data_IF_953348944342
#
_entry.id   IF_953348944342
#
_cell.length_a   1.000
_cell.length_b   1.000
_cell.length_c   1.000
_cell.angle_alpha   90.00
_cell.angle_beta   90.00
_cell.angle_gamma   90.00
#
_symmetry.space_group_name_H-M   'P 1'
#
loop_
_entity.id
_entity.type
_entity.pdbx_description
1 polymer ?
#
# COMPACT_ATOMS: atom_id res chain seq x y z
N UNK A 1 -4.35 -9.73 52.40
CA UNK A 1 -5.10 -9.30 51.11
C UNK A 1 -4.40 -7.86 50.96
N UNK A 2 -4.39 -7.42 49.53
CA UNK A 2 -4.34 -6.37 49.42
C UNK A 2 -5.22 -4.89 49.62
N UNK A 3 -4.64 -3.86 50.33
CA UNK A 3 -5.37 -2.92 50.27
C UNK A 3 -6.31 -2.05 49.71
N UNK A 4 -5.41 -2.16 48.70
CA UNK A 4 -5.69 -1.38 47.63
C UNK A 4 -7.02 -1.75 46.78
N UNK A 5 -7.97 -1.01 45.92
CA UNK A 5 -8.91 -1.33 45.33
C UNK A 5 -8.39 -1.69 43.69
N UNK A 6 -8.88 -2.73 42.79
CA UNK A 6 -8.44 -2.61 41.68
C UNK A 6 -9.54 -1.75 40.88
N UNK A 7 -9.00 -1.70 39.37
CA UNK A 7 -9.95 -0.54 38.97
C UNK A 7 -11.61 -0.98 38.78
N UNK A 8 -11.69 -2.15 38.45
CA UNK A 8 -12.94 -2.78 38.29
C UNK A 8 -13.66 -2.89 39.53
N UNK A 9 -13.09 -2.85 40.85
CA UNK A 9 -13.86 -2.89 42.54
C UNK A 9 -13.92 -1.23 42.53
N UNK A 10 -13.20 -0.07 41.99
CA UNK A 10 -13.05 0.93 42.50
C UNK A 10 -14.63 1.75 41.52
N UNK A 11 -14.67 1.55 40.68
CA UNK A 11 -16.03 1.54 39.70
C UNK A 11 -16.79 0.96 40.21
N UNK A 12 -17.32 -0.38 40.57
CA UNK A 12 -18.30 -0.96 40.95
C UNK A 12 -18.81 0.10 42.26
N UNK A 13 -17.90 0.08 43.05
CA UNK A 13 -17.57 0.70 44.60
C UNK A 13 -18.22 2.12 44.10
N UNK A 14 -17.67 3.07 43.23
CA UNK A 14 -17.96 3.75 43.26
C UNK A 14 -19.73 4.86 42.72
N UNK A 15 -19.65 3.79 42.01
CA UNK A 15 -21.57 3.41 41.32
C UNK A 15 -22.60 3.25 42.81
N UNK A 16 -21.57 2.18 44.07
CA UNK A 16 -22.99 2.09 44.79
C UNK A 16 -23.03 2.64 45.74
N UNK A 17 -21.70 3.59 45.94
CA UNK A 17 -21.28 5.31 46.01
C UNK A 17 -22.43 6.51 46.10
N UNK A 18 -22.53 6.25 44.78
CA UNK A 18 -23.54 7.58 44.53
C UNK A 18 -24.77 7.10 44.37
N UNK A 19 -25.22 5.53 44.64
CA UNK A 19 -26.74 5.19 45.06
C UNK A 19 -26.54 3.84 45.47
N UNK A 20 -27.36 3.39 45.99
CA UNK A 20 -27.47 2.03 46.27
C UNK A 20 -28.05 1.10 44.99
N UNK A 21 -28.00 0.12 44.97
CA UNK A 21 -27.97 -0.54 43.07
C UNK A 21 -28.25 -1.95 43.94
N UNK A 22 -29.01 -2.95 42.86
CA UNK A 22 -29.05 -4.30 42.75
C UNK A 22 -27.95 -4.70 41.20
N UNK A 23 -27.18 -5.82 41.55
CA UNK A 23 -26.45 -6.29 40.44
C UNK A 23 -26.89 -5.79 39.14
N UNK A 24 -28.45 -5.92 38.02
CA UNK A 24 -28.51 -5.50 37.43
C UNK A 24 -28.67 -4.30 36.85
N UNK A 25 -28.35 -3.28 37.94
CA UNK A 25 -28.85 -1.89 37.52
C UNK A 25 -27.19 -1.49 37.21
N UNK A 26 -26.22 -1.99 38.41
CA UNK A 26 -24.51 -1.96 38.32
C UNK A 26 -24.95 -2.53 36.62
N UNK A 27 -25.23 -3.75 36.38
CA UNK A 27 -24.94 -3.98 34.63
C UNK A 27 -25.63 -2.84 33.73
N UNK A 28 -26.72 -2.47 34.24
CA UNK A 28 -27.45 -1.62 32.85
C UNK A 28 -26.62 -0.11 32.87
N UNK A 29 -25.99 0.17 34.27
CA UNK A 29 -25.63 1.48 34.30
C UNK A 29 -24.26 1.39 33.73
N UNK A 30 -23.41 0.46 33.49
CA UNK A 30 -21.72 0.23 32.61
C UNK A 30 -21.95 0.44 31.50
N UNK A 31 -23.43 -0.30 31.13
CA UNK A 31 -23.65 -0.37 29.47
C UNK A 31 -23.83 0.90 28.95
N UNK A 32 -25.36 1.66 29.84
CA UNK A 32 -25.71 2.80 29.23
C UNK A 32 -24.76 4.26 29.37
N UNK A 33 -23.46 3.82 30.33
CA UNK A 33 -22.66 4.99 30.41
C UNK A 33 -21.19 4.70 29.79
N UNK A 34 -21.32 3.02 29.04
CA UNK A 34 -19.76 2.86 28.80
C UNK A 34 -18.66 2.49 29.13
N UNK A 35 -19.35 2.35 30.85
CA UNK A 35 -17.96 1.75 31.52
C UNK A 35 -16.48 1.11 31.27
N UNK A 36 -17.37 0.45 30.06
CA UNK A 36 -16.19 -0.66 29.34
C UNK A 36 -15.24 -0.60 28.47
N UNK A 37 -15.44 1.31 27.91
CA UNK A 37 -14.69 1.81 26.99
C UNK A 37 -13.19 1.85 27.54
N UNK A 38 -13.22 2.53 29.29
CA UNK A 38 -12.32 2.81 29.69
C UNK A 38 -12.09 2.38 30.52
N UNK A 39 -12.66 0.97 31.75
CA UNK A 39 -12.00 -0.37 32.47
C UNK A 39 -12.61 -1.57 31.74
N UNK A 40 -11.58 -2.20 32.53
CA UNK A 40 -11.25 -4.07 32.20
C UNK A 40 -12.65 -4.58 33.22
N UNK A 41 -13.99 -3.95 32.97
CA UNK A 41 -15.32 -4.96 33.42
C UNK A 41 -15.88 -5.65 32.16
N UNK A 42 -15.85 -6.91 32.57
CA UNK A 42 -16.51 -8.24 32.06
C UNK A 42 -18.09 -8.26 32.59
N UNK A 43 -18.77 -8.88 31.64
CA UNK A 43 -20.10 -8.80 32.52
C UNK A 43 -20.10 -9.76 33.72
N UNK A 44 -19.64 -11.05 33.53
CA UNK A 44 -18.87 -12.13 34.69
C UNK A 44 -18.70 -11.30 35.78
N UNK A 45 -18.33 -10.67 35.68
CA UNK A 45 -17.34 -9.80 36.85
C UNK A 45 -17.88 -9.22 37.92
N UNK A 46 -18.95 -8.78 37.83
CA UNK A 46 -19.63 -7.79 38.67
C UNK A 46 -20.07 -8.46 39.79
N UNK A 47 -20.82 -9.88 39.64
CA UNK A 47 -20.98 -10.34 40.59
C UNK A 47 -19.68 -10.76 41.54
N UNK A 48 -18.68 -11.42 41.41
CA UNK A 48 -17.18 -11.81 41.82
C UNK A 48 -17.06 -10.42 42.52
N UNK A 49 -16.95 -9.12 42.07
CA UNK A 49 -16.68 -7.77 42.63
C UNK A 49 -17.13 -7.77 44.03
N UNK A 50 -18.65 -7.78 43.48
CA UNK A 50 -19.46 -7.76 45.05
C UNK A 50 -19.63 -8.69 45.84
N UNK A 51 -19.09 -9.82 45.46
CA UNK A 51 -19.00 -10.64 46.86
C UNK A 51 -17.27 -10.12 47.66
N UNK A 52 -16.63 -10.08 46.10
CA UNK A 52 -14.86 -9.56 47.02
C UNK A 52 -14.94 -7.97 48.00
N UNK A 53 -15.92 -7.09 47.50
CA UNK A 53 -16.39 -6.28 48.26
C UNK A 53 -17.22 -6.36 49.29
N UNK A 54 -18.01 -7.31 49.31
CA UNK A 54 -18.82 -7.78 50.65
C UNK A 54 -17.88 -8.15 51.69
N UNK A 55 -17.47 -9.66 51.12
CA UNK A 55 -16.19 -10.39 52.35
C UNK A 55 -15.16 -9.08 52.94
N UNK A 56 -14.89 -7.94 52.34
CA UNK A 56 -14.21 -6.63 52.88
C UNK A 56 -14.46 -5.74 53.80
N UNK A 57 -16.09 -6.19 53.92
CA UNK A 57 -16.99 -5.32 54.88
C UNK A 57 -17.24 -3.48 54.01
N UNK A 58 -17.01 -3.42 52.92
CA UNK A 58 -17.08 -2.46 52.17
C UNK A 58 -18.07 -1.91 51.76
N UNK A 59 -18.94 -3.20 51.30
CA UNK A 59 -20.19 -3.11 50.62
C UNK A 59 -21.40 -3.98 52.12
N UNK A 60 -22.69 -3.41 52.04
CA UNK A 60 -23.62 -4.60 52.89
C UNK A 60 -24.81 -4.84 51.54
N UNK A 61 -25.39 -5.85 51.88
CA UNK A 61 -26.94 -6.45 50.95
C UNK A 61 -27.66 -5.85 51.71
N UNK A 62 -28.68 -5.66 51.64
CA UNK A 62 -29.99 -5.26 51.80
C UNK A 62 -31.44 -6.64 51.20
N UNK A 63 -32.12 -7.30 51.84
CA UNK A 63 -32.91 -8.07 51.17
C UNK A 63 -34.05 -7.57 51.64
N UNK A 64 -34.96 -7.07 50.34
CA UNK A 64 -36.73 -7.14 50.24
C UNK A 64 -37.29 -8.35 50.77
N UNK A 65 -38.17 -8.05 51.33
CA UNK A 65 -39.41 -8.99 51.83
C UNK A 65 -39.76 -10.14 51.53
N UNK A 66 -39.90 -11.45 51.70
CA UNK A 66 -39.89 -12.78 50.99
C UNK A 66 -41.53 -12.87 50.47
N UNK A 67 -41.32 -11.93 48.80
CA UNK A 67 -42.15 -12.28 47.57
C UNK A 67 -42.07 -12.20 46.57
N UNK A 68 -42.05 -13.09 45.57
CA UNK A 68 -40.92 -12.89 44.25
C UNK A 68 -39.30 -12.73 44.53
N UNK A 69 -38.59 -13.45 43.64
CA UNK A 69 -37.27 -13.19 43.31
C UNK A 69 -36.68 -12.27 44.11
N UNK A 70 -36.53 -11.79 45.37
CA UNK A 70 -35.61 -10.86 46.03
C UNK A 70 -34.63 -10.82 45.51
N UNK A 71 -34.19 -9.58 44.92
CA UNK A 71 -32.54 -9.14 44.63
C UNK A 71 -32.36 -8.37 45.92
N UNK A 72 -31.09 -8.78 46.10
CA UNK A 72 -30.22 -8.31 47.34
C UNK A 72 -30.07 -6.77 46.54
N UNK A 73 -30.11 -5.42 47.65
CA UNK A 73 -29.75 -3.90 47.27
C UNK A 73 -28.58 -4.34 47.51
N UNK A 74 -27.38 -3.48 46.81
CA UNK A 74 -26.18 -2.95 47.90
C UNK A 74 -26.16 -2.33 48.52
N UNK A 75 -25.78 -1.55 49.15
CA UNK A 75 -25.05 -0.47 50.01
C UNK A 75 -23.53 -0.21 50.17
N UNK A 76 -22.82 1.10 49.50
CA UNK A 76 -21.75 0.72 50.27
C UNK A 76 -21.59 1.39 52.10
N UNK A 77 -20.89 0.81 52.50
CA UNK A 77 -20.57 1.29 54.31
C UNK A 77 -20.01 2.09 53.98
N UNK A 78 -19.78 2.94 55.72
CA UNK A 78 -18.48 4.14 56.03
C UNK A 78 -17.25 3.57 55.44
N UNK A 79 -16.92 2.51 55.82
CA UNK A 79 -15.53 2.21 55.03
C UNK A 79 -15.06 2.01 53.85
N UNK A 80 -16.56 1.45 53.22
CA UNK A 80 -16.21 1.73 51.78
C UNK A 80 -16.28 3.37 50.88
N UNK A 81 -16.79 3.73 51.42
CA UNK A 81 -17.02 5.13 50.97
C UNK A 81 -15.72 5.77 50.93
N UNK A 82 -14.64 6.04 52.19
CA UNK A 82 -13.58 6.42 52.66
C UNK A 82 -12.88 5.50 51.59
N UNK A 83 -12.74 4.38 51.76
CA UNK A 83 -11.58 3.58 50.86
C UNK A 83 -11.96 4.21 49.25
N UNK A 84 -13.02 4.31 48.85
CA UNK A 84 -13.43 4.53 47.43
C UNK A 84 -12.57 6.14 47.18
N UNK A 85 -13.00 7.22 48.19
CA UNK A 85 -12.74 8.66 48.23
C UNK A 85 -10.90 8.39 48.61
N UNK A 86 -10.05 7.73 48.80
CA UNK A 86 -8.68 7.80 49.20
C UNK A 86 -8.10 7.40 47.68
N UNK A 87 -8.67 5.87 47.19
CA UNK A 87 -8.36 4.99 46.14
C UNK A 87 -8.79 6.21 44.87
N UNK A 88 -9.89 7.40 44.69
CA UNK A 88 -9.54 7.78 43.59
C UNK A 88 -8.57 9.19 43.91
N UNK A 89 -8.24 9.79 44.83
CA UNK A 89 -7.68 10.97 45.26
C UNK A 89 -6.41 10.24 44.70
N UNK A 90 -5.88 8.82 44.99
CA UNK A 90 -4.43 8.38 44.85
C UNK A 90 -4.62 8.17 43.30
N UNK A 91 -5.23 7.82 42.03
CA UNK A 91 -5.82 7.54 40.45
C UNK A 91 -5.63 8.87 40.06
N UNK A 92 -6.06 10.25 40.60
CA UNK A 92 -6.01 11.80 40.39
C UNK A 92 -4.43 12.14 39.99
N UNK A 93 -3.52 11.54 41.13
CA UNK A 93 -2.43 11.64 41.18
C UNK A 93 -0.89 10.98 40.73
N UNK A 94 -1.82 9.77 40.60
CA UNK A 94 -0.78 8.96 40.02
C UNK A 94 -0.46 8.88 38.14
N UNK A 95 0.65 8.86 37.88
CA UNK A 95 0.89 8.47 36.69
C UNK A 95 0.53 7.27 36.17
N UNK A 96 -0.33 6.82 35.06
CA UNK A 96 -0.67 5.67 34.87
C UNK A 96 -0.37 5.26 33.00
N UNK A 97 0.73 4.90 33.07
CA UNK A 97 1.37 5.31 31.33
C UNK A 97 0.52 4.14 31.25
N UNK A 98 -0.45 4.60 29.76
CA UNK A 98 -0.97 3.69 28.97
C UNK A 98 -0.34 3.13 27.66
N UNK A 99 0.14 1.61 28.07
CA UNK A 99 0.61 0.42 27.13
C UNK A 99 0.21 -0.46 25.46
N UNK A 100 0.36 0.32 24.47
CA UNK A 100 -0.35 0.16 23.51
C UNK A 100 0.29 -1.23 23.13
N UNK A 101 -0.34 -1.86 22.76
CA UNK A 101 0.09 -3.13 22.32
C UNK A 101 0.96 -3.12 21.02
N UNK A 102 -0.08 -2.74 20.08
CA UNK A 102 0.90 -2.50 18.57
C UNK A 102 1.88 -1.65 18.55
N UNK A 103 2.96 -1.00 19.44
CA UNK A 103 4.14 -0.29 19.68
C UNK A 103 5.18 -2.24 19.46
N UNK A 104 4.48 -2.92 20.65
CA UNK A 104 5.54 -4.63 20.49
C UNK A 104 5.28 -5.20 19.23
N UNK A 105 3.99 -4.94 18.28
CA UNK A 105 4.06 -5.65 16.91
C UNK A 105 4.56 -4.96 15.96
N UNK A 106 4.98 -3.25 16.33
CA UNK A 106 5.48 -2.85 15.65
C UNK A 106 7.10 -3.15 15.61
N UNK A 107 7.62 -2.91 17.06
CA UNK A 107 8.97 -3.87 17.32
C UNK A 107 9.66 -5.01 16.93
N UNK A 108 8.46 -6.17 16.02
CA UNK A 108 8.72 -7.61 16.05
C UNK A 108 8.46 -7.53 14.37
N UNK A 109 7.66 -6.16 13.48
CA UNK A 109 7.30 -5.66 12.50
C UNK A 109 8.86 -6.51 11.42
N UNK A 110 9.72 -6.33 11.75
CA UNK A 110 11.23 -7.13 10.55
C UNK A 110 11.00 -8.53 10.21
N UNK A 111 10.64 -9.24 11.03
CA UNK A 111 9.86 -10.58 10.85
C UNK A 111 8.62 -10.74 10.06
N UNK A 112 7.82 -9.64 9.42
CA UNK A 112 6.60 -10.17 8.80
C UNK A 112 7.14 -9.55 7.48
N UNK A 113 6.20 -10.15 6.34
CA UNK A 113 6.03 -9.27 5.29
C UNK A 113 5.25 -7.65 5.39
N UNK A 114 6.07 -7.10 4.49
CA UNK A 114 5.17 -5.85 4.60
C UNK A 114 3.93 -5.52 4.45
N UNK A 115 3.32 -6.53 3.40
CA UNK A 115 1.94 -6.44 2.92
C UNK A 115 0.88 -6.89 4.27
N UNK A 116 1.36 -7.69 5.13
CA UNK A 116 0.61 -8.20 6.27
C UNK A 116 0.83 -7.08 6.92
N UNK A 117 1.81 -6.27 7.63
CA UNK A 117 2.66 -5.75 8.62
C UNK A 117 1.10 -4.01 8.17
N UNK A 118 0.80 -3.98 6.76
CA UNK A 118 0.09 -2.77 6.16
C UNK A 118 -1.11 -3.10 6.17
N UNK A 119 -1.52 -4.32 5.77
CA UNK A 119 -3.04 -4.68 6.04
C UNK A 119 -3.51 -4.70 7.55
N UNK A 120 -2.85 -5.36 8.16
CA UNK A 120 -2.75 -6.00 9.69
C UNK A 120 -3.16 -3.62 10.57
N UNK A 121 -2.39 -3.16 10.25
CA UNK A 121 -2.82 -1.96 10.88
C UNK A 121 -3.90 -1.26 10.04
N UNK A 122 -4.21 -1.22 8.75
CA UNK A 122 -5.66 -1.15 7.97
C UNK A 122 -6.76 -1.41 8.86
N UNK A 123 -6.27 -2.70 9.00
CA UNK A 123 -7.83 -3.25 10.03
C UNK A 123 -7.77 -2.57 11.08
N UNK A 124 -6.61 -2.43 12.06
CA UNK A 124 -7.07 -1.45 13.22
C UNK A 124 -7.46 0.14 13.30
N UNK A 125 -7.06 0.90 12.20
CA UNK A 125 -7.35 1.77 11.83
C UNK A 125 -8.94 2.12 11.63
N UNK A 126 -9.42 1.08 11.01
CA UNK A 126 -11.35 0.88 10.65
C UNK A 126 -12.03 0.32 12.18
N UNK A 127 -11.18 -0.26 13.00
CA UNK A 127 -11.72 -0.55 14.04
C UNK A 127 -11.59 0.90 15.40
N UNK A 128 -10.28 1.14 15.12
CA UNK A 128 -10.47 2.58 15.75
C UNK A 128 -11.07 3.37 15.30
N UNK A 129 -12.04 3.87 14.47
CA UNK A 129 -12.88 5.14 13.70
C UNK A 129 -13.76 4.59 14.25
N UNK A 130 -14.42 3.18 14.09
CA UNK A 130 -15.42 3.09 14.44
C UNK A 130 -16.06 2.64 16.34
N UNK A 131 -14.24 2.75 16.79
CA UNK A 131 -14.76 2.89 18.38
C UNK A 131 -14.68 3.94 18.53
N UNK A 132 -13.95 5.38 17.71
CA UNK A 132 -14.43 6.76 17.90
C UNK A 132 -15.64 7.04 18.04
N UNK A 133 -16.40 6.98 16.60
CA UNK A 133 -17.74 6.79 16.49
C UNK A 133 -18.53 6.54 17.17
N UNK A 134 -18.27 5.35 18.31
CA UNK A 134 -19.34 4.77 18.85
C UNK A 134 -19.22 5.62 20.48
N UNK A 135 -18.21 6.00 20.88
CA UNK A 135 -17.39 6.91 21.42
C UNK A 135 -18.53 8.36 21.74
N UNK A 136 -18.78 8.59 20.48
CA UNK A 136 -19.14 10.08 20.82
C UNK A 136 -20.97 9.69 20.17
N UNK A 137 -21.25 8.68 19.62
CA UNK A 137 -22.74 8.40 19.60
C UNK A 137 -22.96 7.97 21.34
N UNK A 138 -22.29 7.59 21.81
CA UNK A 138 -22.30 7.43 23.24
C UNK A 138 -22.54 8.80 24.00
N UNK A 139 -21.99 9.28 24.13
CA UNK A 139 -21.32 10.84 24.78
C UNK A 139 -23.09 11.89 24.46
N UNK A 140 -23.20 11.35 22.85
CA UNK A 140 -24.67 12.14 22.31
C UNK A 140 -25.90 11.92 22.99
N UNK A 141 -26.07 10.76 23.21
CA UNK A 141 -27.14 10.08 23.65
C UNK A 141 -27.23 10.05 24.97
N UNK A 142 -26.33 10.55 25.92
CA UNK A 142 -26.24 10.72 27.65
C UNK A 142 -25.91 12.58 27.80
N UNK A 143 -26.27 13.69 26.75
CA UNK A 143 -26.10 14.66 26.78
C UNK A 143 -27.42 15.02 27.50
N UNK A 144 -27.54 16.32 27.92
CA UNK A 144 -26.64 16.85 28.80
C UNK A 144 -25.60 16.03 30.47
N UNK A 145 -24.18 16.32 29.87
CA UNK A 145 -23.14 15.28 30.71
C UNK A 145 -22.50 16.69 32.17
N UNK A 146 -23.10 15.87 33.44
CA UNK A 146 -21.68 16.97 34.29
C UNK A 146 -20.42 16.46 33.52
N UNK A 147 -19.66 17.86 34.53
CA UNK A 147 -18.54 18.25 33.88
C UNK A 147 -17.32 16.77 34.27
N UNK A 148 -17.62 16.13 35.23
CA UNK A 148 -16.72 15.13 35.43
C UNK A 148 -16.43 13.80 34.44
N UNK A 149 -18.36 13.73 34.23
CA UNK A 149 -18.63 12.89 32.73
C UNK A 149 -18.17 13.17 31.77
N UNK A 150 -18.38 14.67 31.52
CA UNK A 150 -17.31 14.87 30.29
C UNK A 150 -16.56 14.64 29.79
N UNK A 151 -15.64 14.96 30.89
CA UNK A 151 -13.99 14.67 31.42
C UNK A 151 -13.85 13.35 30.42
N UNK A 152 -14.21 12.25 31.02
CA UNK A 152 -14.46 10.77 30.66
C UNK A 152 -14.15 10.14 28.83
N UNK A 153 -15.68 11.24 28.47
CA UNK A 153 -15.25 11.12 27.03
C UNK A 153 -14.31 11.90 26.20
N UNK A 154 -14.01 13.02 26.95
CA UNK A 154 -13.05 13.99 26.30
C UNK A 154 -11.31 13.28 25.94
N UNK A 155 -11.22 12.53 27.10
CA UNK A 155 -10.18 11.91 27.31
C UNK A 155 -10.02 10.55 26.06
N UNK A 156 -11.30 9.89 26.17
CA UNK A 156 -11.36 8.70 25.42
C UNK A 156 -11.31 9.24 23.99
N UNK A 157 -11.73 10.48 23.42
CA UNK A 157 -11.84 11.27 22.25
C UNK A 157 -10.43 11.76 21.54
N UNK A 158 -9.71 11.99 22.64
CA UNK A 158 -8.58 12.78 22.23
C UNK A 158 -7.62 11.56 22.13
N UNK A 159 -7.79 10.62 22.95
CA UNK A 159 -6.72 8.99 22.78
C UNK A 159 -6.78 8.49 21.87
N UNK A 160 -8.35 8.38 21.02
CA UNK A 160 -8.57 7.62 19.82
C UNK A 160 -8.23 8.50 18.70
N UNK A 161 -8.34 9.48 19.01
CA UNK A 161 -7.68 10.80 17.34
C UNK A 161 -6.28 10.82 17.63
N UNK A 162 -5.53 10.90 18.89
CA UNK A 162 -4.12 10.18 18.27
C UNK A 162 -3.84 9.11 18.07
N UNK A 163 -4.52 7.79 18.63
CA UNK A 163 -4.35 6.53 18.02
C UNK A 163 -4.40 6.57 16.53
N UNK A 164 -5.22 6.50 15.94
CA UNK A 164 -5.41 7.09 14.53
C UNK A 164 -4.98 8.16 14.12
N UNK A 165 -4.16 9.21 14.50
CA UNK A 165 -3.35 9.81 13.40
C UNK A 165 -1.96 9.17 13.87
N UNK A 166 -1.69 8.44 14.43
CA UNK A 166 -0.30 7.86 14.54
C UNK A 166 -0.38 6.67 13.38
N UNK A 167 -1.73 5.67 13.72
CA UNK A 167 -1.45 4.89 12.61
C UNK A 167 -1.63 5.45 11.32
N UNK A 168 -2.50 6.19 10.99
CA UNK A 168 -2.41 6.70 9.28
C UNK A 168 -0.98 7.49 8.71
N UNK A 169 -0.26 8.16 9.72
CA UNK A 169 0.85 8.41 9.26
C UNK A 169 2.21 6.94 9.59
N UNK A 170 2.30 6.30 10.08
CA UNK A 170 2.84 4.75 10.16
C UNK A 170 2.41 4.34 8.78
N UNK A 171 1.13 4.24 8.24
CA UNK A 171 0.82 3.19 7.15
C UNK A 171 1.20 4.33 5.77
N UNK A 172 1.26 5.60 5.80
CA UNK A 172 1.92 6.38 5.05
C UNK A 172 3.27 6.30 4.14
N UNK A 173 4.09 6.16 6.42
CA UNK A 173 5.73 6.00 5.77
C UNK A 173 6.12 4.99 5.09
N UNK A 174 5.38 3.07 5.83
CA UNK A 174 5.71 2.17 5.30
C UNK A 174 5.16 2.39 3.55
N UNK A 175 4.01 2.45 2.99
CA UNK A 175 3.91 3.23 1.73
C UNK A 175 4.89 3.44 0.72
N UNK A 176 5.33 4.37 1.22
CA UNK A 176 6.29 5.13 0.58
C UNK A 176 8.30 4.20 0.48
N UNK A 177 8.42 4.25 1.79
CA UNK A 177 9.37 2.65 1.68
C UNK A 177 9.56 2.06 0.53
N UNK A 178 8.21 1.07 0.81
CA UNK A 178 7.42 0.10 -0.02
C UNK A 178 8.18 0.32 -1.52
N UNK A 179 7.85 1.83 -1.66
CA UNK A 179 7.63 2.63 -2.87
C UNK A 179 8.89 2.99 -3.27
N UNK A 180 10.17 2.96 -2.41
CA UNK A 180 11.68 3.49 -2.75
C UNK A 180 12.53 2.17 -3.08
N UNK A 181 11.76 0.87 -2.69
CA UNK A 181 12.60 -0.67 -2.37
C UNK A 181 11.82 -1.20 -3.74
N UNK A 182 11.30 -0.38 -4.55
CA UNK A 182 10.71 -0.97 -6.00
C UNK A 182 11.81 -0.55 -6.79
N UNK A 183 12.19 -1.12 -7.75
CA UNK A 183 13.14 -1.01 -9.07
C UNK A 183 12.04 -0.67 -9.91
N UNK A 184 13.05 1.25 -10.62
CA UNK A 184 11.95 1.55 -11.76
C UNK A 184 13.36 1.79 -12.85
N UNK A 185 12.86 0.87 -13.86
CA UNK A 185 13.75 1.34 -14.62
C UNK A 185 14.42 2.59 -15.63
N UNK A 186 13.00 3.26 -15.48
CA UNK A 186 12.97 4.63 -15.80
C UNK A 186 13.88 5.75 -14.56
N UNK A 187 13.82 5.28 -13.82
CA UNK A 187 14.68 6.05 -12.32
C UNK A 187 15.91 5.39 -12.47
N UNK A 188 16.60 4.41 -13.04
CA UNK A 188 17.68 3.58 -12.86
C UNK A 188 18.70 4.31 -13.73
N UNK A 189 17.70 4.41 -14.86
CA UNK A 189 18.65 4.93 -16.18
C UNK A 189 17.82 6.31 -16.89
N UNK A 190 17.72 7.40 -15.77
CA UNK A 190 16.72 8.46 -15.80
C UNK A 190 17.60 9.48 -17.16
N UNK A 191 19.00 9.09 -18.04
CA UNK A 191 19.04 9.21 -18.77
C UNK A 191 18.92 8.91 -20.19
N UNK A 192 18.27 7.66 -20.18
CA UNK A 192 18.08 6.99 -21.20
C UNK A 192 16.22 6.87 -21.57
N UNK A 193 15.45 7.84 -20.08
CA UNK A 193 14.23 7.22 -20.29
C UNK A 193 13.55 9.13 -20.11
N UNK A 194 14.55 10.03 -19.99
CA UNK A 194 13.93 11.45 -19.84
C UNK A 194 14.94 12.52 -21.37
N UNK A 195 15.27 12.23 -22.65
CA UNK A 195 15.52 13.28 -23.30
C UNK A 195 14.84 14.50 -23.56
N UNK A 196 15.58 15.69 -23.56
CA UNK A 196 15.01 16.92 -24.61
C UNK A 196 14.26 16.34 -25.68
N UNK A 197 13.09 17.73 -25.74
CA UNK A 197 12.03 16.91 -27.11
C UNK A 197 12.81 18.39 -28.08
N UNK A 198 13.72 19.15 -27.23
CA UNK A 198 14.12 20.00 -28.57
C UNK A 198 15.45 19.63 -29.80
N UNK A 199 16.17 19.17 -28.61
CA UNK A 199 17.63 18.74 -29.20
C UNK A 199 17.94 17.29 -28.95
N UNK A 200 18.66 16.78 -29.83
CA UNK A 200 19.24 15.55 -29.62
C UNK A 200 20.30 15.33 -28.52
N UNK A 201 20.82 14.40 -27.83
CA UNK A 201 21.41 13.94 -26.92
C UNK A 201 22.45 12.51 -27.30
N UNK A 202 23.27 12.72 -27.24
CA UNK A 202 24.55 11.82 -27.12
C UNK A 202 24.68 10.68 -25.88
N UNK A 203 24.26 9.79 -26.16
CA UNK A 203 23.92 8.65 -24.81
C UNK A 203 24.54 7.25 -24.93
N UNK A 204 25.44 7.09 -23.90
CA UNK A 204 26.06 5.97 -24.00
C UNK A 204 25.39 4.47 -22.93
N UNK A 205 24.39 3.69 -23.38
CA UNK A 205 23.50 2.62 -23.51
C UNK A 205 24.00 1.35 -23.29
N UNK A 206 23.93 1.38 -21.75
CA UNK A 206 24.51 -0.06 -21.33
C UNK A 206 24.52 -0.90 -21.60
N UNK A 207 24.85 -2.32 -21.53
CA UNK A 207 23.83 -3.64 -21.65
C UNK A 207 22.45 -3.68 -20.61
N UNK A 208 21.40 -4.06 -20.97
CA UNK A 208 20.31 -4.31 -20.64
C UNK A 208 19.51 -5.62 -20.92
N UNK A 209 19.05 -6.09 -20.29
CA UNK A 209 18.08 -7.57 -20.68
C UNK A 209 16.50 -6.98 -20.99
N UNK A 210 16.19 -7.84 -21.74
CA UNK A 210 14.79 -7.50 -22.26
C UNK A 210 13.93 -9.15 -22.10
N UNK A 211 12.51 -9.25 -22.27
CA UNK A 211 11.98 -9.72 -22.66
C UNK A 211 11.63 -9.85 -24.09
N UNK A 212 11.76 -10.26 -24.95
CA UNK A 212 11.71 -9.95 -26.23
C UNK A 212 10.49 -10.66 -27.36
N UNK A 213 10.13 -10.66 -28.42
CA UNK A 213 9.31 -11.26 -29.54
C UNK A 213 9.83 -10.57 -30.49
N UNK A 214 10.26 -11.29 -31.29
CA UNK A 214 10.66 -10.65 -33.05
C UNK A 214 9.12 -10.78 -33.88
N UNK A 215 9.14 -10.46 -34.91
CA UNK A 215 8.13 -10.29 -36.01
C UNK A 215 8.76 -9.35 -37.10
N UNK A 216 7.69 -9.07 -38.45
CA UNK A 216 6.99 -8.66 -39.54
C UNK A 216 5.70 -8.04 -39.75
N UNK A 217 6.07 -7.06 -40.80
CA UNK A 217 4.97 -6.52 -40.80
C UNK A 217 4.58 -5.32 -40.14
N UNK A 218 2.69 -4.42 -41.00
CA UNK A 218 3.01 -3.57 -40.48
C UNK A 218 2.03 -3.17 -39.17
N UNK A 219 2.83 -2.83 -37.87
CA UNK A 219 2.34 -2.80 -36.56
C UNK A 219 0.60 -2.06 -36.62
N UNK A 220 -0.28 -1.74 -37.48
CA UNK A 220 -1.46 -1.19 -37.19
C UNK A 220 -2.42 -2.37 -38.18
N UNK A 221 -1.82 -3.49 -38.68
CA UNK A 221 -2.49 -4.34 -39.34
C UNK A 221 -2.22 -5.64 -38.79
N UNK A 222 -1.24 -6.36 -38.77
CA UNK A 222 -0.73 -7.08 -38.54
C UNK A 222 -0.90 -8.01 -37.07
N UNK A 223 -1.99 -9.14 -37.19
CA UNK A 223 -2.61 -10.18 -35.88
C UNK A 223 -1.17 -10.29 -35.05
N UNK A 224 -0.37 -10.68 -35.80
CA UNK A 224 1.35 -10.74 -35.39
C UNK A 224 1.98 -9.61 -34.27
N UNK A 225 1.25 -8.28 -34.61
CA UNK A 225 2.27 -7.21 -33.82
C UNK A 225 1.18 -7.53 -32.74
N UNK A 226 0.19 -7.44 -32.77
CA UNK A 226 -1.52 -7.01 -31.48
C UNK A 226 -1.03 -8.71 -30.65
N UNK A 227 -0.89 -9.89 -31.07
CA UNK A 227 -0.06 -10.94 -30.16
C UNK A 227 0.68 -10.65 -29.11
N UNK A 228 2.42 -9.71 -29.92
CA UNK A 228 3.32 -10.13 -29.04
C UNK A 228 3.11 -8.88 -28.57
N UNK A 229 2.37 -7.61 -28.33
CA UNK A 229 2.43 -6.98 -27.32
C UNK A 229 1.88 -7.15 -26.05
N UNK A 230 0.57 -7.88 -26.42
CA UNK A 230 -0.42 -8.88 -25.04
C UNK A 230 0.22 -10.08 -24.93
N UNK A 231 1.16 -10.73 -25.51
CA UNK A 231 2.47 -11.93 -24.88
C UNK A 231 3.28 -11.24 -23.74
N UNK A 232 3.62 -10.14 -24.42
CA UNK A 232 5.01 -9.52 -23.76
C UNK A 232 4.24 -9.03 -22.21
N UNK A 233 3.06 -7.93 -22.13
CA UNK A 233 2.51 -7.26 -21.00
C UNK A 233 2.00 -8.72 -20.30
N UNK A 234 1.50 -9.92 -20.90
CA UNK A 234 1.33 -10.97 -19.97
C UNK A 234 2.54 -11.67 -19.21
N UNK A 235 3.65 -11.88 -20.13
CA UNK A 235 4.45 -12.20 -19.42
C UNK A 235 5.09 -11.37 -18.37
N UNK A 236 5.57 -9.98 -18.63
CA UNK A 236 5.83 -8.68 -17.74
C UNK A 236 5.42 -8.96 -16.43
N UNK A 237 4.03 -8.59 -16.34
CA UNK A 237 3.52 -8.91 -15.07
C UNK A 237 3.33 -10.33 -14.53
N UNK A 238 3.54 -11.50 -15.13
CA UNK A 238 3.60 -12.91 -14.18
C UNK A 238 4.72 -12.88 -13.79
N UNK A 239 5.87 -12.08 -14.56
CA UNK A 239 7.45 -12.43 -14.02
C UNK A 239 7.31 -11.21 -12.89
N UNK A 240 6.76 -9.84 -12.76
CA UNK A 240 6.86 -8.82 -11.65
C UNK A 240 6.53 -9.65 -10.52
N UNK A 241 5.15 -10.22 -10.52
CA UNK A 241 4.59 -11.14 -9.51
C UNK A 241 5.05 -11.78 -8.95
N UNK A 242 6.04 -13.11 -9.74
CA UNK A 242 6.64 -13.49 -9.18
C UNK A 242 7.70 -13.60 -8.64
N UNK A 243 8.51 -12.31 -9.00
CA UNK A 243 9.83 -11.92 -8.49
C UNK A 243 9.41 -10.89 -6.97
N UNK A 244 8.20 -10.72 -6.82
CA UNK A 244 7.97 -10.21 -5.75
C UNK A 244 7.71 -11.33 -4.73
N UNK A 245 7.13 -12.20 -4.95
CA UNK A 245 6.76 -13.44 -4.52
C UNK A 245 7.57 -14.33 -3.68
N UNK A 246 8.55 -14.58 -5.07
CA UNK A 246 9.71 -15.49 -4.36
C UNK A 246 11.20 -14.61 -4.19
N UNK A 247 11.49 -13.74 -4.25
CA UNK A 247 12.76 -13.36 -4.02
C UNK A 247 12.92 -12.06 -3.01
N UNK A 248 11.21 -11.73 -2.82
CA UNK A 248 10.60 -10.12 -2.29
C UNK A 248 11.13 -9.20 -2.95
N UNK A 249 11.90 -9.08 -4.12
CA UNK A 249 12.23 -8.32 -4.99
C UNK A 249 11.01 -7.60 -5.98
N UNK A 250 10.56 -6.27 -5.94
CA UNK A 250 9.26 -5.84 -6.54
C UNK A 250 10.40 -4.82 -7.83
N UNK A 251 9.61 -4.44 -8.93
CA UNK A 251 10.21 -4.13 -10.10
C UNK A 251 8.82 -3.51 -10.67
N UNK A 252 8.89 -1.86 -11.23
CA UNK A 252 8.08 -1.47 -12.47
C UNK A 252 7.83 -1.87 -13.59
N UNK A 253 6.85 -2.52 -14.09
CA UNK A 253 7.15 -2.76 -15.60
C UNK A 253 7.28 -1.77 -16.70
N UNK A 254 8.50 -2.29 -17.31
CA UNK A 254 9.20 -1.00 -18.34
C UNK A 254 8.11 -0.57 -19.02
N UNK A 255 8.49 0.82 -19.72
CA UNK A 255 7.60 1.05 -21.00
C UNK A 255 7.81 -0.09 -22.59
N UNK A 256 6.99 0.07 -22.97
CA UNK A 256 7.22 -1.30 -24.81
C UNK A 256 8.42 -0.30 -25.02
N UNK A 257 9.16 -1.01 -25.61
CA UNK A 257 10.46 -1.09 -26.45
C UNK A 257 9.94 -1.30 -27.84
N UNK A 258 10.69 -1.09 -29.06
CA UNK A 258 10.92 -1.34 -30.08
C UNK A 258 11.76 -1.40 -31.12
N UNK A 259 12.42 -2.49 -31.50
CA UNK A 259 13.41 -2.19 -32.18
C UNK A 259 13.01 -2.15 -33.83
N UNK A 260 13.48 -1.37 -35.00
CA UNK A 260 12.82 -1.18 -36.27
C UNK A 260 14.32 -1.16 -37.23
N UNK A 261 14.02 -2.42 -38.42
CA UNK A 261 14.79 -2.57 -39.44
C UNK A 261 14.13 -3.20 -40.22
N UNK A 262 14.59 -2.37 -41.36
CA UNK A 262 14.49 -3.22 -42.93
C UNK A 262 15.46 -3.38 -43.70
N UNK A 263 15.60 -4.33 -44.65
CA UNK A 263 16.39 -4.83 -45.74
C UNK A 263 17.14 -3.42 -46.50
N UNK A 264 15.85 -3.21 -46.98
CA UNK A 264 15.82 -1.79 -47.77
C UNK A 264 15.33 -0.19 -47.03
N UNK A 265 16.61 0.62 -46.09
CA UNK A 265 16.01 1.63 -46.34
C UNK A 265 15.55 2.70 -46.53
N UNK A 266 15.12 2.47 -47.85
CA UNK A 266 14.11 3.57 -48.53
C UNK A 266 12.62 2.85 -48.51
N UNK A 267 12.77 2.34 -47.69
CA UNK A 267 10.97 1.44 -47.23
C UNK A 267 10.48 2.33 -46.20
N UNK A 268 11.70 2.87 -45.32
CA UNK A 268 11.19 3.65 -44.60
C UNK A 268 10.75 5.10 -44.92
N UNK A 269 11.40 5.56 -45.86
CA UNK A 269 10.82 6.85 -46.39
C UNK A 269 10.09 6.57 -47.73
N UNK A 270 9.29 5.26 -47.95
CA UNK A 270 8.21 5.63 -49.14
C UNK A 270 6.91 4.80 -48.08
N UNK A 271 7.25 4.67 -46.53
CA UNK A 271 6.72 4.30 -45.80
C UNK A 271 6.02 2.99 -46.23
N UNK A 272 6.19 2.12 -46.43
CA UNK A 272 6.25 0.34 -47.31
C UNK A 272 6.26 -0.04 -45.59
N UNK A 273 5.35 0.12 -44.83
CA UNK A 273 5.13 -1.21 -43.41
C UNK A 273 5.29 -2.54 -43.39
N UNK A 274 4.89 -2.94 -44.15
CA UNK A 274 4.62 -4.58 -44.39
C UNK A 274 5.84 -5.02 -44.98
N UNK A 275 6.78 -4.11 -44.93
CA UNK A 275 8.38 -4.77 -45.29
C UNK A 275 9.31 -4.60 -43.70
N UNK A 276 8.43 -3.93 -42.67
CA UNK A 276 9.14 -3.86 -41.43
C UNK A 276 9.27 -4.92 -40.66
N UNK A 277 10.31 -5.23 -40.23
CA UNK A 277 11.00 -6.10 -39.14
C UNK A 277 11.21 -5.57 -38.01
N UNK A 278 10.86 -6.55 -36.53
CA UNK A 278 10.54 -5.62 -35.63
C UNK A 278 10.97 -6.37 -34.79
N UNK A 279 11.84 -6.07 -33.14
CA UNK A 279 11.70 -6.66 -31.76
C UNK A 279 10.88 -5.77 -31.31
N UNK A 280 10.16 -6.41 -30.52
CA UNK A 280 9.11 -5.95 -29.42
C UNK A 280 9.65 -6.41 -27.68
N UNK A 281 9.96 -5.94 -27.24
CA UNK A 281 10.71 -5.47 -25.83
C UNK A 281 10.09 -4.83 -24.71
N UNK A 282 10.39 -5.59 -23.52
CA UNK A 282 10.19 -5.04 -22.23
C UNK A 282 11.34 -5.26 -21.16
N UNK A 283 11.50 -4.17 -20.79
CA UNK A 283 12.81 -4.03 -20.06
C UNK A 283 12.53 -4.78 -18.83
N UNK A 284 13.68 -6.13 -18.29
CA UNK A 284 14.03 -6.66 -17.45
C UNK A 284 14.80 -6.13 -16.18
N UNK A 285 14.82 -6.21 -14.93
CA UNK A 285 16.10 -6.26 -13.87
C UNK A 285 16.76 -7.51 -13.95
N UNK A 286 18.63 -7.33 -13.80
CA UNK A 286 19.61 -7.99 -14.36
C UNK A 286 19.49 -9.10 -12.87
N UNK A 287 18.34 -9.27 -12.18
CA UNK A 287 17.94 -10.52 -11.28
C UNK A 287 17.15 -11.73 -12.15
N UNK A 288 16.33 -10.80 -13.02
CA UNK A 288 15.51 -12.03 -13.75
C UNK A 288 16.58 -12.78 -14.77
N UNK A 289 15.99 -14.11 -14.05
CA UNK A 289 16.76 -15.33 -14.91
C UNK A 289 15.82 -16.00 -16.32
N UNK A 290 16.73 -16.88 -16.72
CA UNK A 290 15.73 -16.87 -18.16
C UNK A 290 15.07 -18.52 -17.61
N UNK A 291 15.33 -18.81 -16.13
CA UNK A 291 14.24 -19.85 -15.55
C UNK A 291 12.91 -19.56 -15.35
N UNK A 292 13.06 -17.57 -14.95
CA UNK A 292 12.13 -17.24 -14.20
C UNK A 292 10.86 -16.70 -15.55
N UNK A 293 11.18 -16.36 -16.63
CA UNK A 293 11.29 -16.14 -17.69
C UNK A 293 10.07 -17.13 -18.58
N UNK A 294 11.08 -18.45 -18.56
CA UNK A 294 10.52 -19.78 -19.49
C UNK A 294 9.01 -19.77 -18.22
N UNK A 295 9.34 -20.27 -16.95
CA UNK A 295 8.22 -20.42 -16.03
C UNK A 295 6.84 -19.09 -16.07
N UNK A 296 7.33 -17.79 -16.12
CA UNK A 296 6.35 -16.87 -16.66
C UNK A 296 5.63 -17.31 -17.63
N UNK A 297 6.24 -17.66 -18.82
CA UNK A 297 5.52 -18.10 -20.43
C UNK A 297 4.32 -19.26 -19.89
N UNK A 298 5.45 -20.39 -19.50
CA UNK A 298 4.27 -21.46 -19.32
C UNK A 298 2.98 -21.00 -18.20
N UNK A 299 3.03 -20.10 -17.48
CA UNK A 299 1.98 -19.85 -16.21
C UNK A 299 0.79 -19.05 -17.09
N UNK A 300 1.46 -18.42 -18.30
CA UNK A 300 0.07 -16.95 -19.06
C UNK A 300 -0.13 -18.33 -20.09
N UNK A 301 0.63 -19.21 -20.51
CA UNK A 301 0.16 -20.29 -21.31
C UNK A 301 -1.38 -21.16 -21.33
N UNK A 302 -0.80 -21.41 -20.06
CA UNK A 302 -1.97 -22.50 -19.03
C UNK A 302 -3.61 -21.31 -19.15
N UNK A 303 -3.30 -20.36 -19.04
CA UNK A 303 -4.87 -19.46 -18.93
C UNK A 303 -4.99 -18.79 -20.70
N UNK A 304 -4.16 -18.41 -21.24
CA UNK A 304 -4.06 -17.90 -22.61
C UNK A 304 -3.80 -18.60 -23.38
N UNK A 305 -4.55 -19.21 -24.78
CA UNK A 305 -3.55 -19.30 -25.95
C UNK A 305 -3.32 -17.74 -26.67
N UNK A 306 -2.24 -17.85 -27.24
CA UNK A 306 -1.67 -16.86 -27.63
C UNK A 306 -0.28 -16.98 -28.27
N UNK A 307 -0.24 -17.37 -29.70
CA UNK A 307 0.66 -17.84 -30.52
C UNK A 307 1.81 -17.13 -30.47
N UNK A 308 2.11 -15.72 -29.79
CA UNK A 308 3.24 -15.13 -29.79
C UNK A 308 4.38 -15.42 -28.37
N UNK A 309 3.78 -16.49 -27.88
CA UNK A 309 4.28 -17.04 -26.54
C UNK A 309 5.45 -17.73 -26.72
N UNK A 310 5.34 -18.42 -27.49
CA UNK A 310 6.11 -19.58 -28.13
C UNK A 310 7.59 -19.01 -28.42
N UNK A 311 7.70 -17.90 -28.73
CA UNK A 311 8.94 -16.76 -29.31
C UNK A 311 9.58 -15.73 -28.34
N UNK A 312 8.65 -15.74 -27.15
CA UNK A 312 9.43 -15.37 -26.64
C UNK A 312 10.28 -15.62 -25.83
N UNK A 313 11.73 -14.58 -25.35
CA UNK A 313 12.79 -14.98 -24.79
C UNK A 313 13.79 -14.29 -23.96
N UNK A 314 14.41 -14.12 -23.09
CA UNK A 314 14.77 -13.29 -22.57
C UNK A 314 16.20 -12.80 -23.66
N UNK A 315 16.36 -11.48 -23.80
CA UNK A 315 17.36 -11.15 -24.65
C UNK A 315 18.01 -10.00 -24.28
N UNK A 316 19.53 -10.17 -24.04
CA UNK A 316 20.53 -8.98 -23.68
C UNK A 316 21.17 -8.22 -24.88
N UNK A 317 20.69 -6.84 -24.60
CA UNK A 317 20.99 -5.95 -25.58
C UNK A 317 22.32 -5.00 -25.24
N UNK A 318 23.46 -4.85 -26.00
CA UNK A 318 24.19 -3.62 -25.47
C UNK A 318 24.27 -2.63 -26.92
N UNK A 319 23.35 -1.83 -26.63
CA UNK A 319 23.42 -0.84 -28.04
C UNK A 319 24.32 0.34 -28.28
N UNK A 320 25.01 0.18 -27.00
CA UNK A 320 26.35 1.25 -27.15
C UNK A 320 26.37 2.64 -26.97
N UNK A 321 27.02 3.11 -27.86
CA UNK A 321 26.59 5.14 -28.23
C UNK A 321 25.26 5.19 -29.09
N UNK A 322 24.69 6.15 -28.63
CA UNK A 322 23.22 6.32 -29.24
C UNK A 322 23.54 7.63 -29.20
N UNK A 323 21.98 8.15 -30.23
CA UNK A 323 21.87 9.80 -30.54
C UNK A 323 20.42 9.32 -30.07
N UNK A 324 19.47 10.49 -29.24
CA UNK A 324 18.20 10.17 -28.84
C UNK A 324 17.96 11.68 -28.48
N UNK A 325 16.41 11.37 -29.04
CA UNK A 325 15.38 13.04 -28.65
C UNK A 325 14.06 12.38 -28.17
N UNK A 326 13.29 13.24 -27.62
CA UNK A 326 11.59 12.95 -27.42
C UNK A 326 11.19 13.54 -28.34
N UNK A 327 10.29 12.95 -29.13
CA UNK A 327 9.46 13.22 -29.93
C UNK A 327 7.62 12.91 -28.79
N UNK A 328 7.05 14.41 -29.61
CA UNK A 328 5.78 14.74 -28.78
C UNK A 328 5.01 14.57 -30.20
N UNK A 329 3.96 13.90 -30.16
CA UNK A 329 3.23 13.68 -31.46
C UNK A 329 2.69 12.61 -31.65
N UNK A 330 1.93 12.54 -32.83
CA UNK A 330 1.86 11.09 -33.58
C UNK A 330 3.03 10.11 -34.06
N UNK A 331 2.73 9.02 -33.88
CA UNK A 331 4.08 8.23 -34.75
C UNK A 331 4.57 8.31 -36.25
N UNK A 332 3.00 9.11 -36.75
CA UNK A 332 2.54 9.40 -38.10
C UNK A 332 4.12 10.96 -38.23
N UNK A 333 4.18 11.44 -37.53
CA UNK A 333 4.50 12.56 -37.51
C UNK A 333 5.92 12.72 -36.99
N UNK A 334 6.74 11.43 -36.52
CA UNK A 334 8.08 11.41 -36.56
C UNK A 334 9.11 11.91 -37.61
N UNK A 335 8.53 11.19 -38.89
CA UNK A 335 9.18 11.66 -39.81
C UNK A 335 10.12 13.18 -39.99
N UNK A 336 9.72 14.02 -39.96
CA UNK A 336 10.75 15.62 -39.96
C UNK A 336 11.49 15.55 -38.53
N UNK A 337 11.89 14.62 -37.30
CA UNK A 337 13.04 14.35 -36.34
C UNK A 337 13.69 13.52 -37.21
N UNK A 338 12.98 11.97 -37.50
CA UNK A 338 14.33 11.24 -37.74
C UNK A 338 14.89 11.63 -39.30
N UNK A 339 14.16 12.49 -40.29
CA UNK A 339 15.15 13.24 -41.17
C UNK A 339 16.18 13.97 -40.76
N UNK A 340 15.66 15.08 -39.61
CA UNK A 340 16.76 15.69 -39.06
C UNK A 340 17.67 14.88 -38.23
N UNK A 341 17.93 13.84 -38.00
CA UNK A 341 18.41 12.66 -36.97
C UNK A 341 19.37 12.35 -38.43
N UNK A 342 19.07 11.28 -39.16
CA UNK A 342 19.81 11.02 -40.16
C UNK A 342 20.22 11.82 -41.20
N UNK A 343 19.84 12.78 -41.82
CA UNK A 343 20.43 13.67 -42.96
C UNK A 343 21.19 15.14 -42.50
N UNK A 344 20.98 15.21 -41.31
CA UNK A 344 21.35 16.61 -40.61
C UNK A 344 22.60 16.13 -39.61
N UNK A 345 22.03 16.16 -38.45
CA UNK A 345 22.67 15.41 -37.35
C UNK A 345 23.90 14.79 -37.07
N UNK A 346 23.45 13.64 -38.08
CA UNK A 346 24.42 12.54 -37.97
C UNK A 346 25.77 12.69 -38.33
N UNK A 347 25.76 13.32 -39.88
CA UNK A 347 26.66 13.64 -41.10
C UNK A 347 27.62 15.07 -40.34
N UNK A 348 26.45 16.00 -39.90
CA UNK A 348 27.48 16.97 -39.30
C UNK A 348 28.28 16.90 -38.02
N UNK A 349 28.09 15.43 -37.13
CA UNK A 349 28.72 15.07 -36.15
C UNK A 349 29.84 13.92 -36.40
N UNK A 350 30.10 13.53 -37.65
CA UNK A 350 31.15 12.24 -38.01
C UNK A 350 30.23 11.15 -37.25
N UNK A 351 29.26 11.05 -37.54
CA UNK A 351 28.43 9.94 -36.79
C UNK A 351 27.99 8.93 -38.05
N UNK A 352 27.41 7.94 -38.09
CA UNK A 352 27.17 6.83 -38.71
C UNK A 352 26.69 5.45 -38.23
N UNK A 353 25.49 4.98 -38.85
CA UNK A 353 24.15 4.07 -38.08
C UNK A 353 25.62 2.49 -37.73
N UNK A 354 25.03 1.93 -36.24
CA UNK A 354 25.54 1.15 -35.98
C UNK A 354 23.99 0.32 -35.48
N UNK A 355 23.02 0.06 -36.21
CA UNK A 355 22.55 -1.26 -35.74
C UNK A 355 20.41 -0.32 -35.90
N UNK A 356 19.87 -1.02 -35.07
CA UNK A 356 18.49 -0.40 -35.41
C UNK A 356 17.75 0.33 -35.08
N UNK A 357 16.70 0.86 -35.56
CA UNK A 357 16.01 2.18 -35.41
C UNK A 357 15.32 2.10 -33.47
N UNK A 358 15.80 2.41 -32.75
CA UNK A 358 14.94 2.04 -31.65
C UNK A 358 14.04 3.08 -31.21
N UNK A 359 12.68 2.41 -30.52
CA UNK A 359 11.56 3.54 -29.92
C UNK A 359 11.69 3.15 -28.73
N UNK A 360 11.14 3.62 -27.87
CA UNK A 360 10.38 3.52 -26.75
C UNK A 360 9.08 4.52 -26.34
N UNK A 361 7.88 3.72 -26.06
CA UNK A 361 6.59 4.06 -25.96
C UNK A 361 6.62 4.49 -24.49
N UNK A 362 6.81 5.87 -24.59
CA UNK A 362 6.28 6.36 -22.71
C UNK A 362 4.91 6.70 -22.14
N UNK A 363 4.16 6.83 -23.73
CA UNK A 363 2.30 6.76 -23.46
C UNK A 363 1.58 5.49 -23.62
N UNK A 364 1.11 5.34 -23.55
CA UNK A 364 -0.06 4.32 -23.72
C UNK A 364 -1.37 5.04 -24.49
N UNK A 365 -0.97 4.41 -25.48
CA UNK A 365 -1.56 4.85 -27.36
C UNK A 365 -3.31 4.74 -27.24
N UNK A 366 -3.98 4.06 -26.40
CA UNK A 366 -5.18 4.03 -26.17
C UNK A 366 -6.12 4.82 -24.97
N UNK A 367 -4.80 5.69 -24.10
CA UNK A 367 -5.24 6.24 -23.44
C UNK A 367 -5.24 7.49 -23.27
N UNK A 368 -4.15 8.04 -24.09
CA UNK A 368 -3.32 9.00 -24.53
C UNK A 368 -4.08 9.41 -26.11
N UNK A 369 -4.27 11.08 -26.67
CA UNK A 369 -4.73 11.81 -27.06
C UNK A 369 -3.68 11.80 -28.27
N UNK A 370 -3.56 11.57 -29.54
CA UNK A 370 -1.86 11.65 -30.28
C UNK A 370 -1.08 12.42 -30.21
N UNK A 371 -1.74 14.17 -29.83
CA UNK A 371 -0.64 14.87 -30.08
C UNK A 371 -0.17 14.99 -29.03
N UNK A 372 -0.29 14.55 -27.57
CA UNK A 372 -0.18 13.90 -27.04
C UNK A 372 1.14 12.98 -26.14
N UNK A 373 1.38 11.94 -27.31
CA UNK A 373 1.98 10.81 -27.29
C UNK A 373 3.27 11.19 -26.92
N UNK A 374 4.23 10.07 -25.85
CA UNK A 374 5.77 10.38 -25.92
C UNK A 374 6.42 9.24 -26.52
N UNK A 375 7.44 9.57 -27.19
CA UNK A 375 7.93 8.05 -27.60
C UNK A 375 9.93 9.14 -27.74
N UNK A 376 10.70 8.07 -27.25
CA UNK A 376 12.03 8.41 -27.28
C UNK A 376 12.18 7.88 -28.83
N UNK A 377 12.85 8.52 -29.36
CA UNK A 377 13.48 8.06 -30.91
C UNK A 377 15.11 8.00 -30.41
N UNK A 378 15.59 6.72 -30.67
CA UNK A 378 17.36 6.31 -30.57
C UNK A 378 17.76 5.20 -31.55
N UNK A 379 18.79 6.13 -32.02
CA UNK A 379 19.28 5.63 -32.77
C UNK A 379 20.91 5.02 -32.40
N UNK A 380 21.53 3.93 -32.46
CA UNK A 380 22.87 3.44 -32.32
C UNK A 380 23.73 4.39 -33.27
N UNK A 381 24.64 4.59 -32.89
CA UNK A 381 25.67 4.93 -33.74
C UNK A 381 27.02 4.42 -33.51
N UNK A 382 28.12 5.12 -34.69
CA UNK A 382 29.42 4.91 -34.51
C UNK A 382 30.35 6.15 -35.51
N UNK A 383 31.70 6.03 -35.20
CA UNK A 383 32.18 7.21 -35.89
C UNK A 383 31.62 6.62 -37.34
N UNK A 384 31.95 7.49 -38.33
CA UNK A 384 31.97 6.96 -39.80
C UNK A 384 33.36 6.88 -40.59
#
# INVERSE_FOLDING_TARGET
>A
MSSALTDGELTVLGLLVEQPRHGYELERVIEERGVRAWTALGFSSIYYVLDKLAKRGLIEATNAPSSGKSRATFHATASGRELCAAASREALTTLTPMRARVLIAMANSPGLPDAEVVAGLTRRLDALRTQLADVRAARSRQAPLPAAASAIFDYSEVMLAADIGWTETTLGTLAKETAVDKYDIKKAHHALYSPPSKEFTVVDVPELRYIAVDGRGDPNTAPAYANAIEALYGVAYALKFASKRTLGRDFVVGPLEGLWRAEDPTVFVARRKQAWEWTMMISQPDWIAEEMVQAAIDNVARKKDNPALGDLRLHTLLEGTCVQILHIGSYEDETPTLDRLHNHYLPDNGLTFNGDHHEIYLSDARRTAPAKLKTILRQPVKTA
#
